data_IF_148745859742
#
_entry.id   IF_148745859742
#
_cell.length_a   1.000
_cell.length_b   1.000
_cell.length_c   1.000
_cell.angle_alpha   90.00
_cell.angle_beta   90.00
_cell.angle_gamma   90.00
#
_symmetry.space_group_name_H-M   'P 1'
#
loop_
_entity.id
_entity.type
_entity.pdbx_description
1 polymer ?
#
# COMPACT_ATOMS: atom_id res chain seq x y z
N UNK A 1 2.65 -15.15 -0.09
CA UNK A 1 1.78 -14.28 -0.32
C UNK A 1 2.23 -13.72 0.76
N UNK A 2 2.21 -11.83 0.41
CA UNK A 2 2.58 -10.96 1.59
C UNK A 2 1.24 -10.31 2.00
N UNK A 3 0.95 -9.57 3.19
CA UNK A 3 -0.06 -9.04 3.73
C UNK A 3 0.03 -8.25 3.06
N UNK A 4 -1.17 -7.33 2.68
CA UNK A 4 -2.08 -6.49 2.53
C UNK A 4 -1.24 -4.78 3.44
N UNK A 5 -0.95 -5.49 4.48
CA UNK A 5 -0.62 -4.74 5.89
C UNK A 5 1.09 -4.24 5.46
N UNK A 6 2.10 -5.47 5.00
CA UNK A 6 3.29 -5.01 4.34
C UNK A 6 3.10 -4.39 3.83
N UNK A 7 2.64 -4.34 2.34
CA UNK A 7 2.22 -3.58 1.40
C UNK A 7 2.08 -2.19 1.58
N UNK A 8 1.03 -1.89 2.37
CA UNK A 8 0.75 -0.62 3.14
C UNK A 8 2.17 0.06 4.11
N UNK A 9 2.69 -0.85 4.95
CA UNK A 9 4.14 -0.05 5.35
C UNK A 9 4.83 0.02 4.40
N UNK A 10 5.13 -0.67 3.14
CA UNK A 10 5.85 -0.18 2.12
C UNK A 10 5.68 1.23 1.24
N UNK A 11 4.55 1.10 1.32
CA UNK A 11 3.42 2.92 0.79
C UNK A 11 3.92 3.90 1.44
N UNK A 12 3.97 3.59 2.87
CA UNK A 12 4.07 4.77 3.74
C UNK A 12 5.56 4.60 3.85
N UNK A 13 6.44 3.61 4.26
CA UNK A 13 7.61 4.16 3.70
C UNK A 13 8.05 4.71 2.91
N UNK A 14 7.26 4.56 1.13
CA UNK A 14 7.74 5.35 0.75
C UNK A 14 7.31 7.12 0.63
N UNK A 15 6.43 7.37 1.38
CA UNK A 15 5.98 8.78 1.67
C UNK A 15 6.33 9.23 2.34
N UNK A 16 6.91 8.44 3.31
CA UNK A 16 8.18 9.07 4.18
C UNK A 16 9.76 9.37 3.87
N UNK A 17 10.20 8.70 2.91
CA UNK A 17 11.51 8.75 1.95
C UNK A 17 11.24 9.50 1.32
N UNK A 18 10.00 9.97 0.44
CA UNK A 18 9.77 11.12 -0.72
C UNK A 18 9.71 12.57 -0.30
N UNK A 19 9.08 12.47 2.02
CA UNK A 19 8.80 14.05 1.98
C UNK A 19 7.48 14.15 1.56
N UNK A 20 6.51 13.19 1.71
CA UNK A 20 5.01 12.89 0.79
C UNK A 20 4.21 13.09 2.19
N UNK A 21 3.00 13.31 1.97
CA UNK A 21 1.85 13.23 2.34
C UNK A 21 0.81 12.10 2.15
N UNK A 22 0.55 11.27 2.79
CA UNK A 22 -0.02 9.65 2.12
C UNK A 22 -1.95 10.15 3.50
N UNK A 23 -2.70 10.12 3.20
CA UNK A 23 -4.06 10.45 3.66
C UNK A 23 -4.18 8.27 3.25
N UNK A 24 -5.38 8.08 4.36
CA UNK A 24 -6.10 6.84 3.89
C UNK A 24 -6.80 6.69 2.33
N UNK A 25 -7.45 7.97 2.23
CA UNK A 25 -7.98 7.81 0.60
C UNK A 25 -7.02 7.53 -0.57
N UNK A 26 -5.38 8.23 -0.26
CA UNK A 26 -4.13 7.86 -0.94
C UNK A 26 -3.78 6.34 -1.04
N UNK A 27 -3.58 6.46 0.41
CA UNK A 27 -3.26 5.03 0.39
C UNK A 27 -4.22 4.00 0.07
N UNK A 28 -5.58 3.74 0.08
CA UNK A 28 -6.11 2.57 -0.87
C UNK A 28 -5.88 3.28 -2.48
N UNK A 29 -5.74 3.70 -3.05
CA UNK A 29 -5.99 4.14 -4.09
C UNK A 29 -4.74 3.05 -5.02
N UNK A 30 -3.41 3.65 -3.95
CA UNK A 30 -2.06 3.10 -4.17
C UNK A 30 -2.27 1.38 -3.91
N UNK A 31 -2.91 1.22 -2.60
CA UNK A 31 -2.48 -0.61 -2.79
C UNK A 31 -3.83 -1.00 -3.94
N UNK A 32 -4.88 -0.77 -4.57
CA UNK A 32 -5.44 -0.93 -6.04
C UNK A 32 -4.75 -0.72 -7.08
N UNK A 33 -3.94 0.13 -7.16
CA UNK A 33 -2.94 0.24 -8.69
C UNK A 33 -1.90 -0.38 -8.47
N UNK A 34 -1.19 -0.95 -7.24
CA UNK A 34 -0.09 -1.85 -6.64
C UNK A 34 -0.75 -3.25 -7.05
N UNK A 35 -1.77 -3.82 -6.55
CA UNK A 35 -2.60 -5.09 -6.93
C UNK A 35 -2.78 -5.13 -8.27
N UNK A 36 -3.34 -4.59 -9.42
CA UNK A 36 -3.68 -3.94 -10.30
C UNK A 36 -2.97 -4.24 -11.55
N UNK A 37 -1.45 -3.88 -11.10
CA UNK A 37 0.11 -3.96 -11.79
C UNK A 37 0.35 -5.26 -11.67
N UNK A 38 0.38 -5.85 -9.64
CA UNK A 38 0.81 -7.11 -10.25
C UNK A 38 -0.10 -8.19 -11.10
N UNK A 39 -1.25 -7.95 -10.96
CA UNK A 39 -2.31 -9.07 -11.56
C UNK A 39 -2.01 -9.14 -13.22
N UNK A 40 -1.05 -7.43 -13.96
CA UNK A 40 -1.29 -7.45 -14.84
C UNK A 40 0.22 -8.15 -15.29
N UNK A 41 1.07 -7.73 -14.54
CA UNK A 41 2.44 -8.33 -15.19
C UNK A 41 2.75 -9.52 -14.69
N UNK A 42 2.20 -10.29 -13.53
CA UNK A 42 2.47 -11.42 -12.70
C UNK A 42 1.23 -12.57 -12.93
N UNK A 43 0.99 -13.19 -14.57
CA UNK A 43 0.25 -14.28 -14.26
C UNK A 43 -1.09 -13.97 -13.93
N UNK A 44 -1.62 -12.67 -13.61
CA UNK A 44 -3.17 -12.52 -12.83
C UNK A 44 -2.83 -13.36 -11.30
N UNK A 45 -1.86 -13.34 -10.69
CA UNK A 45 -1.77 -13.93 -9.09
C UNK A 45 -1.74 -12.72 -7.91
N UNK A 46 -2.80 -12.41 -7.74
CA UNK A 46 -2.83 -11.48 -6.59
C UNK A 46 -1.49 -11.04 -6.26
N UNK A 47 -0.97 -9.73 -5.62
CA UNK A 47 0.02 -9.79 -4.20
C UNK A 47 -0.11 -9.85 -3.21
N UNK A 48 -1.71 -9.36 -2.86
CA UNK A 48 -2.01 -9.47 -1.18
C UNK A 48 -3.84 -10.37 -1.74
N UNK A 49 -3.92 -11.22 -0.90
CA UNK A 49 -5.45 -12.12 -0.94
C UNK A 49 -6.53 -11.08 -0.19
N UNK A 50 -6.29 -10.27 0.43
CA UNK A 50 -7.78 -8.88 0.64
C UNK A 50 -8.24 -8.72 -0.51
N UNK A 51 -9.48 -8.89 -0.05
CA UNK A 51 -10.72 -8.35 -1.08
C UNK A 51 -10.78 -6.59 -1.45
N UNK A 52 -10.70 -6.19 -2.20
CA UNK A 52 -10.65 -4.56 -2.65
C UNK A 52 -12.37 -4.23 -3.02
N UNK A 53 -12.81 -4.19 -2.17
CA UNK A 53 -14.17 -3.39 -2.31
C UNK A 53 -15.01 -1.94 -2.74
N UNK A 54 -15.87 -2.45 -3.45
CA UNK A 54 -16.18 -0.94 -4.45
C UNK A 54 -16.63 0.24 -3.71
N UNK A 55 -16.21 0.93 -2.71
CA UNK A 55 -16.86 2.52 -1.77
C UNK A 55 -17.34 3.16 -2.53
N UNK A 56 -18.44 3.97 -2.02
CA UNK A 56 -18.68 5.59 -2.99
C UNK A 56 -17.44 6.29 -3.35
N UNK A 57 -16.01 6.26 -2.63
CA UNK A 57 -15.10 7.17 -2.67
C UNK A 57 -14.03 6.51 -3.54
N UNK A 58 -13.99 5.30 -4.04
CA UNK A 58 -13.26 4.45 -5.05
C UNK A 58 -13.20 3.09 -4.37
N UNK A 59 -11.90 2.16 -4.42
CA UNK A 59 -11.18 0.75 -4.36
C UNK A 59 -10.95 1.04 -3.05
N UNK A 60 -11.21 0.29 -1.88
CA UNK A 60 -11.25 0.36 -0.77
C UNK A 60 -11.15 -1.28 -0.16
N UNK A 61 -9.41 -1.65 0.83
CA UNK A 61 -9.38 -2.83 1.47
C UNK A 61 -9.65 -2.53 2.95
N UNK A 62 -10.97 -3.02 3.25
CA UNK A 62 -11.96 -2.43 4.53
C UNK A 62 -10.83 -2.88 5.78
N UNK A 63 -10.10 -3.76 5.98
CA UNK A 63 -9.55 -3.45 7.32
C UNK A 63 -8.43 -2.80 7.30
N UNK A 64 -7.49 -2.58 6.01
CA UNK A 64 -6.40 -1.01 5.84
C UNK A 64 -7.24 0.34 6.26
N UNK A 65 -8.77 0.55 5.79
CA UNK A 65 -9.48 1.74 6.00
C UNK A 65 -9.88 1.51 7.33
N UNK A 66 -9.86 0.43 7.97
CA UNK A 66 -9.92 0.77 9.53
C UNK A 66 -9.25 1.35 10.77
N UNK A 67 -8.22 0.85 9.79
CA UNK A 67 -6.96 0.74 10.58
C UNK A 67 -6.53 2.13 10.78
N UNK A 68 -6.84 2.94 9.60
CA UNK A 68 -6.03 4.43 9.37
C UNK A 68 -7.31 5.22 9.71
N UNK A 69 -8.58 4.95 9.53
CA UNK A 69 -9.99 6.18 9.45
C UNK A 69 -9.31 6.81 10.48
N UNK A 70 -8.78 7.18 11.40
CA UNK A 70 -9.12 7.91 12.69
C UNK A 70 -8.19 9.43 12.11
N UNK A 71 -7.09 8.78 11.07
CA UNK A 71 -6.57 10.35 10.13
C UNK A 71 -7.74 10.37 9.62
N UNK A 72 -8.72 10.45 8.93
CA UNK A 72 -9.49 11.01 8.29
C UNK A 72 -8.64 11.44 6.98
N UNK A 73 -8.66 12.83 6.88
CA UNK A 73 -8.26 13.87 5.68
C UNK A 73 -6.56 13.59 6.17
N UNK A 74 -6.11 14.14 7.65
CA UNK A 74 -5.00 14.03 7.70
C UNK A 74 -3.92 13.10 7.09
N UNK A 75 -2.24 13.69 7.04
CA UNK A 75 -1.80 13.25 6.66
C UNK A 75 -1.34 11.24 7.87
N UNK A 76 -0.89 10.17 7.49
CA UNK A 76 -0.89 8.94 8.33
C UNK A 76 0.55 9.30 8.43
N UNK A 77 0.87 9.76 10.44
CA UNK A 77 1.72 9.91 10.99
C UNK A 77 2.16 8.43 11.51
N UNK A 78 2.81 7.61 10.60
CA UNK A 78 3.64 5.83 10.97
C UNK A 78 5.69 6.60 10.11
N UNK A 79 5.96 6.08 11.20
CA UNK A 79 7.02 5.81 11.13
C UNK A 79 7.61 4.10 10.78
N UNK A 80 7.84 4.43 9.72
CA UNK A 80 8.75 2.78 9.37
C UNK A 80 9.71 2.76 8.71
N UNK A 81 10.74 1.72 9.30
CA UNK A 81 12.17 1.92 9.13
C UNK A 81 12.16 1.46 7.82
N UNK A 82 13.06 1.30 7.43
CA UNK A 82 13.84 0.87 5.99
C UNK A 82 14.17 -0.86 6.20
N UNK A 83 14.74 -1.00 7.29
CA UNK A 83 15.03 -2.75 8.09
C UNK A 83 14.05 -3.63 8.05
N UNK A 84 13.13 -2.65 8.12
CA UNK A 84 11.75 -3.67 8.46
C UNK A 84 11.09 -4.11 6.96
N UNK A 85 11.31 -3.50 6.28
CA UNK A 85 10.71 -3.16 5.07
C UNK A 85 11.76 -4.41 3.99
N UNK A 86 12.88 -4.14 4.17
CA UNK A 86 14.19 -4.87 3.39
C UNK A 86 14.12 -6.39 3.95
N UNK A 87 13.44 -6.54 5.24
CA UNK A 87 13.05 -7.92 6.01
C UNK A 87 12.06 -8.59 5.10
N UNK A 88 11.51 -8.11 4.32
CA UNK A 88 9.93 -8.47 4.14
C UNK A 88 10.00 -8.84 2.77
N UNK A 89 10.81 -7.90 1.68
CA UNK A 89 10.51 -7.76 0.51
C UNK A 89 12.62 -7.48 -0.04
N UNK A 90 12.66 -8.41 -1.17
CA UNK A 90 13.54 -8.36 -1.64
C UNK A 90 13.34 -6.44 -2.93
N UNK A 91 15.26 -6.23 -3.25
CA UNK A 91 14.81 -5.10 -4.05
C UNK A 91 13.83 -5.21 -5.54
N UNK A 92 13.47 -6.10 -5.84
CA UNK A 92 12.91 -6.35 -6.95
C UNK A 92 11.35 -5.92 -6.48
N UNK A 93 10.97 -6.23 -5.65
CA UNK A 93 9.48 -6.04 -5.15
C UNK A 93 9.27 -4.63 -4.57
N UNK A 94 10.57 -3.92 -3.58
CA UNK A 94 10.43 -2.65 -3.73
C UNK A 94 10.54 -1.09 -4.93
N UNK A 95 11.38 -1.92 -5.80
CA UNK A 95 11.16 -1.29 -7.21
C UNK A 95 10.09 -1.28 -7.96
N UNK A 96 9.47 -2.34 -7.46
CA UNK A 96 7.98 -2.36 -8.40
C UNK A 96 7.22 -1.61 -7.80
N UNK A 97 6.77 -1.41 -6.42
CA UNK A 97 5.93 -0.74 -5.51
C UNK A 97 6.82 0.38 -5.77
N UNK A 98 7.76 1.06 -6.11
CA UNK A 98 8.55 2.51 -5.87
C UNK A 98 7.97 2.91 -6.88
N UNK A 99 7.94 2.34 -8.15
CA UNK A 99 7.36 2.48 -10.11
C UNK A 99 6.24 2.88 -9.73
N UNK A 100 4.99 2.36 -8.99
CA UNK A 100 3.81 3.12 -9.33
C UNK A 100 3.05 3.76 -8.02
N UNK A 101 4.63 4.12 -7.28
CA UNK A 101 4.31 5.16 -6.11
C UNK A 101 4.57 6.23 -7.20
#
# INVERSE_FOLDING_TARGET
MVSVFDVTKLIIYLANKYGDLITNLRLQKLLYYTQVWHLVNFNKEPLFDDEIKAWNFGPVVEEVYHKFKNFRHTPISLNVKKDEIEKIFDKKAIDFVEFIY
#
